data_IF_479710827040
#
_entry.id   IF_479710827040
#
_cell.length_a   1.000
_cell.length_b   1.000
_cell.length_c   1.000
_cell.angle_alpha   90.00
_cell.angle_beta   90.00
_cell.angle_gamma   90.00
#
_symmetry.space_group_name_H-M   'P 1'
#
loop_
_entity.id
_entity.type
_entity.pdbx_description
1 polymer ?
#
# COMPACT_ATOMS: atom_id res chain seq x y z
N UNK A 1 34.40 -51.65 -38.87
CA UNK A 1 33.88 -52.43 -39.94
C UNK A 1 32.54 -52.57 -40.07
N UNK A 2 31.71 -52.10 -40.84
CA UNK A 2 30.50 -52.87 -41.70
C UNK A 2 29.77 -53.06 -40.41
N UNK A 3 28.22 -52.39 -41.14
CA UNK A 3 26.52 -53.20 -41.55
C UNK A 3 25.98 -52.09 -39.73
N UNK A 4 25.27 -51.39 -39.88
CA UNK A 4 24.12 -51.22 -40.87
C UNK A 4 23.05 -52.00 -41.03
N UNK A 5 21.67 -51.35 -41.11
CA UNK A 5 19.93 -51.67 -41.13
C UNK A 5 19.36 -52.55 -39.80
N UNK A 6 18.55 -52.45 -39.95
CA UNK A 6 17.27 -52.01 -40.48
C UNK A 6 15.82 -52.02 -39.52
N UNK A 7 15.26 -50.71 -39.54
CA UNK A 7 13.77 -50.33 -39.79
C UNK A 7 12.64 -51.27 -39.37
N UNK A 8 11.45 -50.36 -38.92
CA UNK A 8 10.15 -50.83 -38.74
C UNK A 8 9.41 -51.04 -37.49
N UNK A 9 8.72 -50.60 -36.99
CA UNK A 9 7.20 -50.00 -37.86
C UNK A 9 5.85 -50.38 -36.33
N UNK A 10 6.06 -49.32 -36.07
CA UNK A 10 4.74 -48.81 -35.06
C UNK A 10 3.22 -50.07 -35.71
N UNK A 11 2.67 -50.17 -33.86
CA UNK A 11 1.44 -49.82 -33.96
C UNK A 11 0.61 -49.94 -32.66
N UNK A 12 -0.23 -48.69 -32.84
CA UNK A 12 -0.79 -48.33 -31.42
C UNK A 12 -2.15 -49.58 -31.34
N UNK A 13 -2.51 -50.12 -29.83
CA UNK A 13 -3.55 -50.09 -29.52
C UNK A 13 -3.74 -50.86 -27.47
N UNK A 14 -4.41 -49.61 -27.15
CA UNK A 14 -4.77 -49.70 -26.28
C UNK A 14 -5.57 -51.04 -25.55
N UNK A 15 -5.11 -51.46 -24.61
CA UNK A 15 -6.18 -52.29 -24.16
C UNK A 15 -5.76 -52.92 -22.52
N UNK A 16 -6.82 -52.58 -21.45
CA UNK A 16 -6.44 -52.99 -20.06
C UNK A 16 -6.41 -54.05 -19.84
N UNK A 17 -5.40 -54.52 -18.82
CA UNK A 17 -5.40 -55.98 -17.86
C UNK A 17 -4.63 -56.06 -16.99
N UNK A 18 -4.99 -54.90 -15.46
CA UNK A 18 -4.08 -54.73 -14.38
C UNK A 18 -3.22 -56.32 -13.68
N UNK A 19 -2.13 -56.01 -13.31
CA UNK A 19 -1.57 -56.69 -11.88
C UNK A 19 -0.91 -55.12 -11.25
N UNK A 20 -0.50 -55.49 -10.43
CA UNK A 20 -0.17 -54.43 -9.35
C UNK A 20 1.20 -54.31 -9.14
N UNK A 21 2.16 -53.70 -9.33
CA UNK A 21 3.10 -53.39 -8.96
C UNK A 21 3.89 -51.72 -8.26
N UNK A 22 3.77 -51.63 -6.85
CA UNK A 22 3.97 -50.70 -6.19
C UNK A 22 4.28 -49.64 -6.86
N UNK A 23 3.88 -48.37 -6.46
CA UNK A 23 4.68 -47.18 -6.67
C UNK A 23 5.04 -46.83 -4.75
N UNK A 24 5.77 -45.61 -5.02
CA UNK A 24 6.10 -45.49 -3.75
C UNK A 24 5.54 -44.54 -3.11
N UNK A 25 4.93 -45.21 -1.80
CA UNK A 25 4.31 -44.40 -1.14
C UNK A 25 4.82 -43.91 -0.33
N UNK A 26 5.76 -42.84 -0.77
CA UNK A 26 7.14 -42.39 0.39
C UNK A 26 7.00 -40.88 -0.19
N UNK A 27 6.39 -40.29 -0.80
CA UNK A 27 6.39 -39.00 -1.43
C UNK A 27 5.02 -37.96 -1.30
N UNK A 28 4.04 -38.74 0.01
CA UNK A 28 3.01 -37.83 0.57
C UNK A 28 3.12 -37.24 1.72
N UNK A 29 4.48 -36.59 2.22
CA UNK A 29 5.03 -36.17 3.36
C UNK A 29 5.25 -34.88 3.49
N UNK A 30 4.13 -34.44 3.16
CA UNK A 30 3.94 -32.57 3.47
C UNK A 30 2.97 -32.14 3.05
N UNK A 31 2.05 -32.69 3.21
CA UNK A 31 0.53 -31.30 3.84
C UNK A 31 1.27 -31.06 4.92
N UNK A 32 1.53 -29.49 4.72
CA UNK A 32 1.52 -28.09 6.10
C UNK A 32 0.61 -28.69 6.40
N UNK A 33 1.18 -28.74 8.18
CA UNK A 33 0.57 -28.83 9.36
C UNK A 33 -0.55 -27.51 9.37
N UNK A 34 -1.31 -27.53 8.29
CA UNK A 34 -2.49 -26.19 9.11
C UNK A 34 -2.44 -26.32 10.23
N UNK A 35 -3.07 -25.35 10.78
CA UNK A 35 -3.20 -25.01 11.91
C UNK A 35 -4.86 -25.03 12.43
N UNK A 36 -4.72 -26.46 13.21
CA UNK A 36 -5.98 -26.78 13.43
C UNK A 36 -6.88 -26.04 13.99
N UNK A 37 -7.61 -25.19 13.74
CA UNK A 37 -8.36 -24.26 14.42
C UNK A 37 -9.44 -24.88 15.09
N UNK A 38 -9.27 -24.32 15.97
CA UNK A 38 -9.95 -25.32 17.19
C UNK A 38 -11.19 -25.13 17.80
N UNK A 39 -11.70 -23.90 17.80
CA UNK A 39 -13.03 -23.18 17.32
C UNK A 39 -13.07 -22.64 16.24
N UNK A 40 -14.20 -23.19 15.41
CA UNK A 40 -14.79 -22.86 14.24
C UNK A 40 -15.33 -21.55 14.11
N UNK A 41 -16.13 -21.17 15.21
CA UNK A 41 -16.70 -19.71 15.86
C UNK A 41 -15.60 -18.86 15.46
N UNK A 42 -14.71 -18.84 16.18
CA UNK A 42 -13.42 -18.21 15.96
C UNK A 42 -13.09 -17.59 14.90
N UNK A 43 -12.69 -18.83 13.59
CA UNK A 43 -12.59 -18.75 12.22
C UNK A 43 -13.18 -17.96 11.75
N UNK A 44 -14.69 -18.03 11.80
CA UNK A 44 -15.61 -17.65 11.14
C UNK A 44 -15.67 -15.82 11.39
N UNK A 45 -15.64 -15.27 12.77
CA UNK A 45 -15.11 -14.51 13.22
C UNK A 45 -14.37 -13.45 12.73
N UNK A 46 -13.12 -14.12 13.01
CA UNK A 46 -11.71 -13.69 11.69
C UNK A 46 -12.31 -13.60 10.50
N UNK A 47 -12.58 -14.23 9.85
CA UNK A 47 -13.57 -14.27 8.09
C UNK A 47 -14.10 -12.84 8.19
N UNK A 48 -14.79 -12.58 9.08
CA UNK A 48 -15.74 -11.44 8.61
C UNK A 48 -14.59 -9.90 9.21
N UNK A 49 -14.15 -10.18 10.84
CA UNK A 49 -13.37 -9.36 10.74
C UNK A 49 -12.59 -9.24 9.16
N UNK A 50 -11.69 -9.68 8.71
CA UNK A 50 -10.94 -9.05 7.26
C UNK A 50 -11.45 -8.77 6.51
N UNK A 51 -12.65 -9.10 6.22
CA UNK A 51 -14.08 -8.43 5.13
C UNK A 51 -13.56 -6.77 5.02
N UNK A 52 -14.09 -6.55 6.65
CA UNK A 52 -14.56 -5.09 7.48
C UNK A 52 -13.00 -4.13 7.28
N UNK A 53 -11.74 -4.78 7.09
CA UNK A 53 -10.72 -4.43 7.14
C UNK A 53 -10.63 -3.68 5.82
N UNK A 54 -10.71 -4.79 4.62
CA UNK A 54 -11.39 -4.41 3.40
C UNK A 54 -12.35 -3.65 2.86
N UNK A 55 -13.29 -3.19 3.64
CA UNK A 55 -13.97 -2.40 3.83
C UNK A 55 -13.55 -1.31 3.80
N UNK A 56 -12.86 -0.77 4.64
CA UNK A 56 -11.99 0.33 4.97
C UNK A 56 -12.86 1.18 6.20
N UNK A 57 -12.80 2.22 6.62
CA UNK A 57 -13.44 3.35 7.11
C UNK A 57 -14.12 3.16 8.31
N UNK A 58 -15.56 3.51 9.17
CA UNK A 58 -15.86 2.93 10.06
C UNK A 58 -15.97 1.33 10.36
N UNK A 59 -15.70 0.53 9.27
CA UNK A 59 -15.86 -0.77 9.22
C UNK A 59 -14.82 -1.14 10.24
N UNK A 60 -13.48 -0.67 10.07
CA UNK A 60 -12.16 -0.37 10.70
C UNK A 60 -12.19 -1.00 12.36
N UNK A 61 -13.07 -0.24 12.81
CA UNK A 61 -13.48 -0.26 14.82
C UNK A 61 -14.06 -1.64 14.40
N UNK A 62 -15.21 -1.83 13.94
CA UNK A 62 -15.58 -3.11 14.46
C UNK A 62 -14.97 -4.07 14.08
N UNK A 63 -14.01 -4.59 12.95
CA UNK A 63 -13.10 -5.07 12.59
C UNK A 63 -12.32 -5.64 13.86
N UNK A 64 -11.74 -4.57 14.80
CA UNK A 64 -11.21 -4.47 16.00
C UNK A 64 -11.93 -5.23 17.48
N UNK A 65 -12.92 -4.96 17.48
CA UNK A 65 -13.18 -5.41 17.80
C UNK A 65 -13.82 -6.87 17.90
N UNK A 66 -13.90 -7.27 16.85
CA UNK A 66 -14.12 -8.81 16.53
C UNK A 66 -12.90 -9.32 16.54
N UNK A 67 -11.67 -9.08 16.34
CA UNK A 67 -10.67 -9.04 16.44
C UNK A 67 -9.90 -9.68 18.36
N UNK A 68 -10.21 -8.53 19.08
CA UNK A 68 -10.34 -8.62 20.47
C UNK A 68 -11.54 -10.29 21.23
N UNK A 69 -12.21 -10.07 20.07
CA UNK A 69 -13.42 -11.66 20.65
C UNK A 69 -12.28 -13.01 20.26
N UNK A 70 -12.19 -12.95 18.76
CA UNK A 70 -10.99 -13.75 18.30
C UNK A 70 -9.87 -14.58 19.51
N UNK A 71 -8.98 -13.26 19.45
CA UNK A 71 -7.68 -13.27 20.08
C UNK A 71 -8.29 -13.42 22.08
N UNK A 72 -9.15 -13.21 22.27
CA UNK A 72 -10.02 -13.64 23.81
C UNK A 72 -10.02 -15.11 23.95
N UNK A 73 -10.64 -15.51 22.66
CA UNK A 73 -11.09 -17.43 22.42
C UNK A 73 -9.73 -17.87 22.22
N UNK A 74 -9.07 -17.04 21.07
CA UNK A 74 -7.86 -17.87 20.77
C UNK A 74 -6.53 -17.27 20.62
N UNK A 75 -6.24 -16.95 21.98
CA UNK A 75 -4.42 -16.64 22.05
C UNK A 75 -3.44 -16.75 21.21
N UNK A 76 -3.31 -17.68 20.78
CA UNK A 76 -2.15 -18.33 19.96
C UNK A 76 -2.63 -18.25 18.44
N UNK A 77 -3.50 -17.68 17.98
CA UNK A 77 -4.04 -17.80 16.61
C UNK A 77 -3.44 -16.95 15.90
N UNK A 78 -2.51 -16.50 15.28
CA UNK A 78 -1.28 -15.69 14.69
C UNK A 78 -2.14 -14.67 13.74
N UNK A 79 -2.65 -15.57 12.32
CA UNK A 79 -3.46 -14.27 12.25
C UNK A 79 -4.59 -13.45 12.73
N UNK A 80 -4.67 -13.87 13.72
CA UNK A 80 -6.13 -12.63 13.94
C UNK A 80 -5.36 -11.91 14.59
N UNK A 81 -3.74 -11.37 15.19
CA UNK A 81 -3.10 -10.59 15.93
C UNK A 81 -2.67 -10.28 14.60
N UNK A 82 -2.22 -10.55 13.32
CA UNK A 82 -1.71 -9.98 12.22
C UNK A 82 -2.96 -9.27 11.56
N UNK A 83 -3.88 -9.89 11.60
CA UNK A 83 -5.05 -8.51 10.86
C UNK A 83 -5.03 -7.91 11.72
N UNK A 84 -5.25 -8.09 13.32
CA UNK A 84 -5.47 -6.33 13.81
C UNK A 84 -4.29 -5.76 14.18
N UNK A 85 -3.12 -6.07 13.60
CA UNK A 85 -1.94 -5.24 13.38
C UNK A 85 -2.51 -4.60 11.75
N UNK A 86 -2.63 -4.96 11.21
CA UNK A 86 -3.14 -4.05 9.86
C UNK A 86 -4.68 -3.68 10.13
N UNK A 87 -5.19 -3.82 10.90
CA UNK A 87 -5.92 -2.21 11.02
C UNK A 87 -5.48 -1.56 12.10
N UNK A 88 -5.14 -1.29 12.82
CA UNK A 88 -4.67 -0.86 13.52
C UNK A 88 -3.04 0.13 12.78
N UNK A 89 -2.82 -0.14 11.73
CA UNK A 89 -1.54 0.97 10.97
C UNK A 89 -2.64 0.95 9.86
N UNK A 90 -3.98 1.64 9.56
CA UNK A 90 -4.86 2.32 8.78
C UNK A 90 -5.49 3.29 9.46
N UNK A 91 -6.17 2.67 10.70
CA UNK A 91 -7.35 3.39 11.23
C UNK A 91 -7.12 4.47 11.53
N UNK A 92 -6.00 5.48 11.54
CA UNK A 92 -5.76 6.63 11.73
C UNK A 92 -5.93 7.46 10.38
N UNK A 93 -5.76 7.16 9.48
CA UNK A 93 -5.75 7.36 8.08
C UNK A 93 -7.66 7.42 7.71
N UNK A 94 -8.49 6.67 8.32
CA UNK A 94 -9.75 6.28 8.00
C UNK A 94 -10.39 7.67 9.33
N UNK A 95 -10.51 6.99 10.00
CA UNK A 95 -11.09 7.80 11.37
C UNK A 95 -10.96 8.77 12.15
N UNK A 96 -11.51 9.57 12.84
CA UNK A 96 -11.29 10.41 13.83
C UNK A 96 -11.63 10.55 15.04
N UNK A 97 -12.25 9.30 15.02
CA UNK A 97 -12.74 8.88 16.47
C UNK A 97 -12.37 7.19 16.72
N UNK A 98 -12.01 6.57 17.87
CA UNK A 98 -11.70 5.47 17.81
C UNK A 98 -12.22 4.70 19.29
N UNK A 99 -12.98 3.93 19.51
CA UNK A 99 -13.55 3.48 20.52
C UNK A 99 -14.31 4.74 21.52
N UNK A 100 -14.55 5.63 20.86
CA UNK A 100 -15.57 6.20 21.22
C UNK A 100 -14.40 7.98 21.98
N UNK A 101 -12.91 8.13 21.34
CA UNK A 101 -11.74 8.69 21.67
C UNK A 101 -11.42 9.20 20.62
N UNK A 102 -11.02 10.57 20.70
CA UNK A 102 -10.69 11.02 19.16
C UNK A 102 -8.93 10.30 19.37
N UNK A 103 -8.78 10.15 18.17
CA UNK A 103 -7.15 9.19 17.85
C UNK A 103 -6.41 9.87 18.38
N UNK A 104 -5.48 9.40 19.02
CA UNK A 104 -4.13 9.71 18.97
C UNK A 104 -3.17 8.66 17.98
N UNK A 105 -3.17 9.18 17.11
CA UNK A 105 -1.84 7.99 16.04
C UNK A 105 -0.85 7.31 16.62
N UNK A 106 -0.05 8.18 17.12
CA UNK A 106 1.03 7.63 17.93
C UNK A 106 0.63 5.99 19.24
N UNK A 107 -0.50 6.30 19.46
CA UNK A 107 -0.52 5.22 20.45
C UNK A 107 -1.16 3.98 19.96
N UNK A 108 -2.18 4.23 18.53
CA UNK A 108 -2.79 3.22 18.29
C UNK A 108 -1.76 2.71 17.03
N UNK A 109 -0.87 2.93 16.55
CA UNK A 109 0.39 2.52 15.65
C UNK A 109 1.26 1.51 16.76
N UNK A 110 1.19 1.76 17.98
CA UNK A 110 1.47 1.07 18.84
C UNK A 110 1.09 0.22 19.16
N UNK A 111 -0.32 0.15 19.06
CA UNK A 111 -0.98 -1.02 19.19
C UNK A 111 -0.67 -2.05 17.96
N UNK A 112 -0.66 -1.27 16.73
CA UNK A 112 -0.20 -2.00 15.37
C UNK A 112 1.09 -2.78 15.47
N UNK A 113 2.07 -2.14 16.39
CA UNK A 113 3.52 -2.82 16.29
C UNK A 113 3.28 -4.01 17.49
N UNK A 114 2.84 -4.09 18.69
CA UNK A 114 3.00 -4.64 19.13
C UNK A 114 1.94 -5.90 19.11
N UNK A 115 1.14 -6.20 18.22
CA UNK A 115 0.50 -6.93 17.58
C UNK A 115 0.80 -7.36 16.47
N UNK A 116 1.46 -6.65 15.57
CA UNK A 116 2.52 -7.39 14.71
C UNK A 116 3.59 -8.25 15.39
N UNK A 117 4.05 -8.08 16.14
CA UNK A 117 5.48 -9.11 17.14
C UNK A 117 4.94 -10.25 17.82
N UNK A 118 3.65 -10.04 18.17
CA UNK A 118 2.80 -11.09 18.58
C UNK A 118 2.39 -12.23 17.74
N UNK A 119 2.31 -11.77 16.30
CA UNK A 119 1.83 -12.71 15.33
C UNK A 119 3.14 -13.35 15.01
N UNK A 120 4.39 -12.46 14.70
CA UNK A 120 5.70 -12.95 14.08
C UNK A 120 6.01 -14.31 15.31
N UNK A 121 5.60 -14.29 16.68
CA UNK A 121 6.44 -14.91 17.79
C UNK A 121 5.70 -16.43 17.33
N UNK A 122 4.44 -16.01 17.32
CA UNK A 122 3.13 -16.72 17.28
C UNK A 122 3.73 -18.28 16.06
N UNK A 123 3.67 -17.45 15.01
CA UNK A 123 4.25 -17.97 13.85
C UNK A 123 5.37 -17.37 12.88
N UNK A 124 6.43 -17.66 12.93
CA UNK A 124 7.52 -16.61 12.00
C UNK A 124 7.29 -17.39 10.27
N UNK A 125 6.53 -18.22 10.27
CA UNK A 125 5.98 -18.53 8.86
C UNK A 125 4.69 -18.05 8.15
N UNK A 126 4.17 -16.76 8.93
CA UNK A 126 3.40 -16.72 8.41
C UNK A 126 3.28 -15.10 8.08
N UNK A 127 2.90 -15.62 6.45
CA UNK A 127 3.24 -14.15 5.46
C UNK A 127 2.49 -12.82 6.06
N UNK A 128 1.82 -12.77 6.38
CA UNK A 128 0.52 -11.77 6.72
C UNK A 128 1.13 -11.12 8.09
N UNK A 129 1.87 -12.11 8.88
CA UNK A 129 2.50 -11.54 10.63
C UNK A 129 3.89 -10.66 10.11
N UNK A 130 4.84 -11.16 8.84
CA UNK A 130 5.90 -10.05 8.27
C UNK A 130 5.16 -9.17 7.44
N UNK A 131 4.23 -9.45 6.81
CA UNK A 131 3.54 -7.88 6.53
C UNK A 131 3.69 -7.30 7.69
N UNK A 132 2.39 -7.15 8.66
CA UNK A 132 1.67 -6.48 9.42
C UNK A 132 3.54 -6.02 10.54
N UNK A 133 4.31 -6.66 10.86
CA UNK A 133 5.77 -6.21 11.09
C UNK A 133 6.38 -4.77 10.06
N UNK A 134 6.11 -5.22 8.79
CA UNK A 134 7.01 -4.46 7.85
C UNK A 134 6.20 -3.29 7.79
N UNK A 135 4.71 -3.28 7.96
CA UNK A 135 4.22 -1.82 8.15
C UNK A 135 4.28 -1.49 9.66
N UNK A 136 4.50 -1.78 10.63
CA UNK A 136 4.77 -1.06 11.80
C UNK A 136 6.28 -0.54 11.92
N UNK A 137 7.30 -1.56 10.91
CA UNK A 137 8.86 -0.58 11.60
C UNK A 137 8.85 0.38 10.08
N UNK A 138 7.83 0.54 9.05
CA UNK A 138 7.39 1.61 8.03
C UNK A 138 7.34 3.06 9.09
N UNK A 139 6.16 2.66 9.68
CA UNK A 139 5.49 3.66 10.33
C UNK A 139 6.52 4.33 11.28
N UNK A 140 7.75 3.16 12.20
CA UNK A 140 8.61 3.70 13.14
C UNK A 140 10.11 4.30 12.56
N UNK A 141 9.79 4.25 10.94
CA UNK A 141 10.68 4.96 9.88
C UNK A 141 11.90 3.66 10.26
N UNK A 142 12.07 2.75 10.48
CA UNK A 142 13.11 1.32 10.49
C UNK A 142 13.03 0.75 9.44
N UNK A 143 13.48 1.74 8.15
CA UNK A 143 13.69 1.03 6.47
C UNK A 143 14.23 0.15 6.50
N UNK A 144 15.22 0.00 6.62
CA UNK A 144 16.29 -1.43 6.32
C UNK A 144 15.15 -2.60 7.01
N UNK A 145 15.15 -2.74 8.58
CA UNK A 145 14.30 -3.76 8.95
C UNK A 145 12.70 -3.63 8.12
N UNK A 146 12.14 -2.82 8.32
CA UNK A 146 10.66 -2.75 7.07
C UNK A 146 11.15 -3.67 5.64
N UNK A 147 12.00 -3.24 5.06
CA UNK A 147 12.32 -3.70 3.55
C UNK A 147 12.26 -5.25 3.92
N UNK A 148 13.31 -5.98 5.13
CA UNK A 148 13.25 -7.56 5.03
C UNK A 148 12.34 -8.36 5.78
N UNK A 149 11.28 -7.32 6.60
CA UNK A 149 9.89 -8.02 6.55
C UNK A 149 9.16 -8.06 5.72
N UNK A 150 8.97 -6.97 4.78
CA UNK A 150 8.52 -7.35 3.52
C UNK A 150 8.86 -8.18 2.53
N UNK A 151 9.91 -8.03 2.56
CA UNK A 151 10.76 -8.91 1.36
C UNK A 151 10.34 -10.91 1.95
N UNK A 152 10.37 -10.73 3.46
CA UNK A 152 10.02 -12.13 4.00
C UNK A 152 8.71 -12.53 3.43
N UNK A 153 7.73 -11.76 3.70
CA UNK A 153 6.46 -11.85 4.05
C UNK A 153 6.39 -12.33 1.80
N UNK A 154 6.62 -11.87 1.44
CA UNK A 154 6.65 -11.73 -0.06
C UNK A 154 7.08 -13.50 -0.52
N UNK A 155 8.15 -13.53 0.00
CA UNK A 155 9.11 -14.82 0.12
C UNK A 155 8.04 -16.04 0.39
N UNK A 156 7.28 -15.91 1.41
CA UNK A 156 6.33 -16.90 2.11
C UNK A 156 5.17 -16.94 1.34
N UNK A 157 4.27 -15.49 0.80
CA UNK A 157 3.24 -15.62 0.07
C UNK A 157 3.52 -15.10 -1.62
N UNK A 158 4.37 -14.77 -2.48
CA UNK A 158 5.04 -14.17 -3.60
C UNK A 158 3.07 -14.13 -4.47
N UNK A 159 2.19 -14.70 -4.53
CA UNK A 159 0.69 -14.69 -4.58
C UNK A 159 -0.21 -13.91 -4.05
N UNK A 160 -0.11 -13.59 -3.17
CA UNK A 160 -1.07 -12.40 -2.31
C UNK A 160 -0.69 -11.21 -2.87
N UNK A 161 -2.21 -10.60 -3.09
CA UNK A 161 -2.14 -8.68 -3.62
C UNK A 161 -2.37 -8.16 -2.88
N UNK A 162 -2.13 -8.33 -1.61
CA UNK A 162 -2.26 -7.18 -0.45
C UNK A 162 -0.82 -7.07 0.12
N UNK A 163 -0.10 -8.17 0.04
CA UNK A 163 1.42 -8.27 -0.13
C UNK A 163 2.26 -7.66 -1.21
N UNK A 164 1.92 -7.82 -2.18
CA UNK A 164 2.51 -7.35 -3.77
C UNK A 164 2.31 -5.66 -3.66
N UNK A 165 0.93 -5.56 -3.00
CA UNK A 165 0.70 -4.02 -3.06
C UNK A 165 1.70 -3.21 -1.88
N UNK A 166 1.65 -3.71 -0.97
CA UNK A 166 2.31 -3.19 0.58
C UNK A 166 3.85 -3.11 0.21
N UNK A 167 4.45 -3.79 -0.89
CA UNK A 167 5.70 -3.76 -0.81
C UNK A 167 6.10 -3.09 -1.98
N UNK A 168 5.01 -2.75 -3.04
CA UNK A 168 5.20 -2.08 -3.91
C UNK A 168 5.01 -0.52 -3.33
N UNK A 169 4.17 -0.41 -2.15
CA UNK A 169 4.31 1.00 -1.74
C UNK A 169 5.37 1.81 -0.37
N UNK A 170 6.22 0.20 0.10
CA UNK A 170 7.36 0.12 0.59
C UNK A 170 8.35 1.13 -0.66
N UNK A 171 8.47 0.66 -1.65
CA UNK A 171 9.44 1.14 -2.21
C UNK A 171 9.26 2.48 -2.86
N UNK A 172 7.63 2.48 -2.90
CA UNK A 172 7.38 4.30 -3.47
C UNK A 172 7.72 5.22 -2.16
N UNK A 173 7.52 4.84 -0.78
CA UNK A 173 7.97 5.39 -0.01
C UNK A 173 9.46 5.60 0.57
N UNK A 174 10.46 4.70 -0.28
CA UNK A 174 11.97 4.92 -0.30
C UNK A 174 12.64 5.39 -1.36
N UNK A 175 11.46 6.00 -2.42
CA UNK A 175 12.10 6.11 -3.76
C UNK A 175 12.64 5.63 -4.73
N UNK A 176 12.21 4.10 -4.15
CA UNK A 176 12.82 3.29 -5.29
C UNK A 176 11.65 2.51 -6.34
N UNK A 177 11.65 3.51 -7.10
CA UNK A 177 10.04 3.52 -7.69
C UNK A 177 9.98 2.49 -9.26
N UNK A 178 11.42 2.03 -9.68
CA UNK A 178 11.82 1.14 -10.91
C UNK A 178 11.62 -0.09 -10.13
N UNK A 179 12.00 -0.46 -8.86
CA UNK A 179 11.65 -1.85 -8.17
C UNK A 179 10.00 -1.44 -7.56
N UNK A 180 9.53 -0.91 -7.35
CA UNK A 180 8.02 -0.74 -6.66
C UNK A 180 6.95 -1.37 -7.91
N UNK A 181 7.62 -0.72 -9.10
CA UNK A 181 6.76 -0.80 -10.64
C UNK A 181 6.90 -2.54 -11.26
N UNK A 182 8.12 -3.04 -10.75
CA UNK A 182 8.06 -4.76 -10.78
C UNK A 182 7.20 -5.47 -10.09
N UNK A 183 7.06 -5.34 -8.95
CA UNK A 183 5.86 -5.85 -7.98
C UNK A 183 4.53 -5.48 -8.37
N UNK A 184 4.67 -4.57 -8.57
CA UNK A 184 3.28 -3.89 -9.15
C UNK A 184 2.63 -4.36 -10.49
N UNK A 185 3.64 -4.38 -11.62
CA UNK A 185 3.06 -5.52 -13.05
C UNK A 185 3.09 -6.65 -12.67
N UNK A 186 4.00 -7.53 -11.57
CA UNK A 186 3.45 -8.63 -11.52
C UNK A 186 2.39 -8.86 -10.37
N UNK A 187 1.76 -7.92 -9.99
CA UNK A 187 0.56 -8.20 -9.01
C UNK A 187 -0.57 -8.13 -10.69
N UNK A 188 -0.52 -6.93 -11.11
CA UNK A 188 -1.54 -6.98 -11.96
C UNK A 188 -1.44 -7.96 -13.06
N UNK A 189 -0.24 -8.55 -13.22
CA UNK A 189 -0.55 -9.69 -14.24
C UNK A 189 -0.91 -11.47 -13.61
N UNK A 190 -1.06 -11.60 -12.08
CA UNK A 190 -1.91 -12.49 -11.18
C UNK A 190 -2.62 -12.16 -11.43
N UNK A 191 -3.76 -10.97 -11.64
CA UNK A 191 -5.02 -10.72 -10.65
C UNK A 191 -5.39 -9.68 -11.64
N UNK A 192 -5.54 -9.43 -12.99
CA UNK A 192 -5.79 -8.60 -13.89
C UNK A 192 -7.18 -7.81 -13.88
N UNK A 193 -8.14 -8.48 -13.18
CA UNK A 193 -9.43 -7.77 -12.57
C UNK A 193 -9.72 -7.37 -11.20
N UNK A 194 -8.79 -7.40 -10.60
CA UNK A 194 -9.24 -6.77 -9.30
C UNK A 194 -8.54 -5.77 -8.88
N UNK A 195 -9.86 -4.74 -8.38
CA UNK A 195 -9.53 -3.22 -8.61
C UNK A 195 -8.47 -2.44 -7.66
N UNK A 196 -7.55 -3.48 -6.60
CA UNK A 196 -6.13 -3.49 -5.76
C UNK A 196 -5.56 -3.46 -7.01
N UNK A 197 -4.94 -4.67 -7.77
CA UNK A 197 -4.10 -5.01 -8.38
C UNK A 197 -3.89 -3.88 -9.34
N UNK A 198 -5.25 -3.36 -10.05
CA UNK A 198 -4.90 -2.31 -11.15
C UNK A 198 -4.66 -1.07 -10.81
N UNK A 199 -5.19 -0.76 -9.82
CA UNK A 199 -4.71 0.62 -8.77
C UNK A 199 -3.38 0.47 -8.41
N UNK A 200 -2.57 -0.41 -7.74
CA UNK A 200 -1.38 -0.42 -7.49
C UNK A 200 -0.41 -0.32 -8.57
N UNK A 201 -0.90 -0.86 -9.74
CA UNK A 201 -0.19 -0.56 -10.87
C UNK A 201 0.04 0.36 -11.89
N UNK A 202 -1.22 1.23 -11.82
CA UNK A 202 -1.56 2.48 -12.08
C UNK A 202 -0.72 3.75 -11.71
N UNK A 203 -0.95 3.38 -9.73
CA UNK A 203 0.22 4.20 -9.29
C UNK A 203 1.54 4.25 -9.09
N UNK A 204 1.87 2.55 -9.48
CA UNK A 204 3.42 2.87 -9.65
C UNK A 204 3.60 3.08 -11.26
N UNK A 205 2.66 3.36 -12.53
CA UNK A 205 3.04 3.80 -13.57
C UNK A 205 3.03 5.04 -13.31
N UNK A 206 2.24 6.12 -12.68
CA UNK A 206 2.37 7.48 -12.40
C UNK A 206 3.72 7.77 -11.49
N UNK A 207 4.08 7.31 -10.56
CA UNK A 207 5.71 7.43 -10.15
C UNK A 207 7.22 7.15 -10.73
N UNK A 208 6.79 6.20 -12.07
CA UNK A 208 7.63 6.23 -13.09
C UNK A 208 7.13 7.00 -14.08
N UNK A 209 6.66 7.73 -14.18
CA UNK A 209 6.06 8.97 -14.83
C UNK A 209 5.57 8.58 -16.40
N UNK A 210 5.22 7.18 -16.61
CA UNK A 210 4.38 6.50 -17.58
C UNK A 210 2.44 7.24 -17.01
N UNK A 211 2.17 8.36 -17.13
CA UNK A 211 1.01 9.13 -16.95
C UNK A 211 -0.01 8.72 -17.65
N UNK A 212 -0.26 8.45 -19.01
CA UNK A 212 -0.98 7.79 -20.52
C UNK A 212 -1.09 7.13 -19.84
N UNK A 213 -0.52 6.13 -19.32
CA UNK A 213 -1.12 4.56 -19.25
C UNK A 213 -1.78 4.15 -17.91
N UNK A 214 -0.92 4.97 -16.66
CA UNK A 214 -1.14 5.28 -15.68
C UNK A 214 -2.62 5.94 -15.32
N UNK A 215 -3.55 6.44 -16.04
CA UNK A 215 -4.93 7.62 -16.50
C UNK A 215 -5.87 6.01 -16.70
N UNK A 216 -5.28 5.50 -18.16
CA UNK A 216 -6.20 4.49 -18.58
C UNK A 216 -6.55 3.08 -17.34
N UNK A 217 -5.60 2.77 -16.69
CA UNK A 217 -5.47 1.93 -15.64
C UNK A 217 -6.30 2.32 -14.67
N UNK A 218 -6.37 4.05 -13.92
CA UNK A 218 -6.93 4.34 -13.12
C UNK A 218 -8.65 4.11 -13.69
N UNK A 219 -8.74 4.71 -14.66
CA UNK A 219 -10.01 4.88 -14.86
C UNK A 219 -10.95 3.67 -15.32
N UNK A 220 -9.83 2.22 -15.61
CA UNK A 220 -10.29 0.80 -15.51
C UNK A 220 -10.55 0.53 -14.13
N UNK A 221 -9.59 0.68 -13.08
CA UNK A 221 -10.24 0.49 -11.76
C UNK A 221 -11.38 0.69 -10.89
N UNK A 222 -11.95 2.08 -11.42
CA UNK A 222 -13.16 3.00 -11.22
C UNK A 222 -14.19 2.31 -12.10
N UNK A 223 -13.87 1.80 -13.29
CA UNK A 223 -15.10 1.15 -13.94
C UNK A 223 -15.28 -0.17 -13.43
N UNK A 224 -14.35 -1.10 -12.51
CA UNK A 224 -14.83 -1.99 -11.98
C UNK A 224 -15.65 -1.99 -10.81
N UNK A 225 -14.58 -0.80 -9.87
CA UNK A 225 -15.27 -0.37 -9.00
C UNK A 225 -15.41 0.58 -8.69
N UNK A 226 -16.79 1.60 -9.10
CA UNK A 226 -17.18 2.55 -8.74
C UNK A 226 -16.80 3.87 -7.76
N UNK A 227 -16.82 3.16 -6.65
CA UNK A 227 -16.72 3.78 -5.24
C UNK A 227 -15.35 3.61 -4.87
N UNK A 228 -14.26 3.07 -5.56
CA UNK A 228 -12.82 3.07 -5.08
C UNK A 228 -12.01 4.23 -5.31
N UNK A 229 -12.21 4.80 -4.32
CA UNK A 229 -11.48 6.66 -3.76
C UNK A 229 -9.99 6.36 -4.31
N UNK A 230 -9.68 5.36 -4.18
CA UNK A 230 -8.05 5.21 -4.28
C UNK A 230 -7.36 5.43 -5.90
N UNK A 231 -8.05 5.36 -6.81
CA UNK A 231 -7.79 5.72 -8.77
C UNK A 231 -8.51 6.52 -8.57
N UNK A 232 -9.11 7.54 -8.05
CA UNK A 232 -10.17 8.75 -8.18
C UNK A 232 -9.03 9.67 -7.45
N UNK A 233 -8.23 9.82 -6.91
CA UNK A 233 -7.40 10.69 -6.08
C UNK A 233 -6.22 11.10 -6.65
N UNK A 234 -5.58 9.48 -7.05
CA UNK A 234 -4.58 9.91 -8.02
C UNK A 234 -4.42 10.41 -8.93
N UNK A 235 -5.56 10.02 -9.68
CA UNK A 235 -5.83 10.34 -11.48
C UNK A 235 -5.73 11.85 -10.77
N UNK A 236 -6.81 12.42 -10.19
CA UNK A 236 -7.37 14.04 -10.00
C UNK A 236 -5.86 14.98 -9.70
N UNK A 237 -5.01 13.98 -8.67
CA UNK A 237 -3.53 14.81 -8.42
C UNK A 237 -2.62 14.76 -9.37
N UNK A 238 -2.89 13.77 -10.66
CA UNK A 238 -2.47 13.50 -12.14
C UNK A 238 -2.62 14.97 -12.81
N UNK A 239 -3.93 15.05 -12.91
CA UNK A 239 -4.75 16.09 -13.45
C UNK A 239 -3.90 17.55 -13.05
N UNK A 240 -3.87 18.13 -11.55
CA UNK A 240 -3.63 18.79 -10.70
C UNK A 240 -2.45 18.75 -11.31
N UNK A 241 -1.28 18.30 -11.12
CA UNK A 241 -0.18 18.40 -11.52
C UNK A 241 0.33 18.99 -12.69
N UNK A 242 -0.69 18.23 -14.03
CA UNK A 242 -0.70 19.30 -14.79
C UNK A 242 -0.83 20.86 -15.18
N UNK A 243 -1.78 20.99 -14.20
CA UNK A 243 -2.86 22.73 -14.21
C UNK A 243 -3.97 22.17 -15.13
N UNK A 244 -4.32 21.17 -15.10
CA UNK A 244 -5.69 20.94 -15.35
C UNK A 244 -6.77 20.58 -14.44
N UNK A 245 -7.13 21.90 -13.81
CA UNK A 245 -8.18 22.39 -13.05
C UNK A 245 -9.60 21.46 -13.40
N UNK A 246 -10.00 21.82 -13.90
CA UNK A 246 -11.04 21.63 -15.09
C UNK A 246 -11.22 20.44 -15.18
N UNK A 247 -10.27 19.29 -15.42
CA UNK A 247 -10.13 18.01 -15.62
C UNK A 247 -10.64 17.22 -14.41
N UNK A 248 -9.48 17.90 -13.26
CA UNK A 248 -9.47 17.16 -11.80
C UNK A 248 -10.88 17.38 -10.85
N UNK A 249 -11.66 18.69 -11.26
CA UNK A 249 -13.27 18.40 -10.67
C UNK A 249 -14.19 17.62 -11.91
N UNK A 250 -14.09 17.57 -12.80
CA UNK A 250 -15.20 16.66 -13.14
C UNK A 250 -14.69 15.39 -13.53
N UNK A 251 -13.56 14.51 -13.04
CA UNK A 251 -13.51 13.38 -12.55
C UNK A 251 -14.22 13.00 -11.47
N UNK A 252 -13.74 13.95 -10.43
CA UNK A 252 -14.47 13.70 -9.01
C UNK A 252 -16.17 13.88 -9.16
N UNK A 253 -16.33 14.75 -9.94
CA UNK A 253 -18.08 15.17 -9.98
C UNK A 253 -18.40 14.17 -10.80
N UNK A 254 -17.88 13.51 -11.47
CA UNK A 254 -18.10 12.26 -12.29
C UNK A 254 -18.35 11.14 -11.06
N UNK A 255 -17.84 11.12 -10.31
CA UNK A 255 -17.39 9.59 -9.62
C UNK A 255 -18.83 9.67 -8.04
N UNK A 256 -20.42 10.06 -8.24
CA UNK A 256 -21.05 9.81 -7.03
C UNK A 256 -20.96 8.99 -6.34
N UNK A 257 -20.27 7.93 -6.05
CA UNK A 257 -20.12 6.78 -4.95
C UNK A 257 -18.84 7.08 -4.67
N UNK A 258 -17.83 7.92 -5.02
CA UNK A 258 -16.48 8.24 -4.91
C UNK A 258 -17.05 9.12 -3.66
N UNK A 259 -17.86 10.14 -3.84
CA UNK A 259 -18.12 11.40 -3.00
C UNK A 259 -19.09 10.96 -1.62
N UNK A 260 -19.42 9.34 -1.46
CA UNK A 260 -19.64 9.00 -0.08
C UNK A 260 -18.06 8.86 0.72
N UNK A 261 -16.95 9.66 0.30
CA UNK A 261 -15.90 9.57 1.23
C UNK A 261 -15.84 10.40 1.24
N UNK A 262 -15.81 10.79 2.92
CA UNK A 262 -15.57 12.40 3.43
C UNK A 262 -14.71 13.09 2.60
N UNK A 263 -13.28 12.51 2.74
CA UNK A 263 -12.28 13.59 2.40
C UNK A 263 -12.42 13.63 1.10
N UNK A 264 -12.96 12.84 -0.13
CA UNK A 264 -12.68 13.08 -1.23
C UNK A 264 -13.92 14.21 -1.74
N UNK A 265 -15.11 14.21 -1.00
CA UNK A 265 -16.26 15.33 -0.61
C UNK A 265 -15.18 16.72 -0.80
N UNK A 266 -14.87 16.59 0.39
CA UNK A 266 -14.33 17.53 1.17
C UNK A 266 -13.29 18.55 -0.32
N UNK A 267 -12.19 17.75 -0.71
CA UNK A 267 -11.26 17.93 -1.60
C UNK A 267 -12.11 18.78 -2.79
N UNK A 268 -13.39 18.07 -3.41
CA UNK A 268 -14.01 18.64 -3.89
C UNK A 268 -14.22 19.87 -4.01
N UNK A 269 -15.10 19.91 -3.03
CA UNK A 269 -15.79 21.39 -2.72
C UNK A 269 -14.73 22.51 -2.59
N UNK A 270 -13.41 21.57 -2.01
CA UNK A 270 -12.55 23.11 -2.25
C UNK A 270 -11.68 23.54 -3.32
N UNK A 271 -11.82 22.58 -4.53
CA UNK A 271 -11.33 22.75 -5.94
C UNK A 271 -12.69 23.40 -6.18
N UNK A 272 -13.34 23.37 -6.30
CA UNK A 272 -14.82 24.03 -6.82
C UNK A 272 -14.35 25.46 -6.38
N UNK A 273 -14.70 25.88 -4.81
CA UNK A 273 -14.06 27.03 -4.40
C UNK A 273 -13.15 27.65 -4.99
N UNK A 274 -12.28 27.09 -5.46
CA UNK A 274 -11.23 27.42 -5.99
C UNK A 274 -11.25 28.27 -6.79
N UNK A 275 -11.96 27.29 -7.86
CA UNK A 275 -11.74 27.54 -9.52
C UNK A 275 -13.02 28.60 -9.45
N UNK A 276 -13.92 28.97 -8.58
CA UNK A 276 -15.01 29.79 -8.64
C UNK A 276 -14.72 31.34 -7.89
N UNK A 277 -13.37 31.03 -7.60
CA UNK A 277 -12.73 32.31 -6.95
C UNK A 277 -13.53 32.70 -5.32
N UNK A 278 -14.33 31.91 -4.86
CA UNK A 278 -14.58 32.06 -3.20
C UNK A 278 -13.82 31.29 -2.50
N UNK A 279 -12.27 31.19 -2.53
CA UNK A 279 -11.68 30.76 -1.58
C UNK A 279 -9.85 30.99 -1.95
N UNK A 280 -8.87 31.87 -1.78
CA UNK A 280 -7.98 32.41 -1.71
C UNK A 280 -6.95 31.19 -1.45
N UNK A 281 -5.53 31.22 -2.04
CA UNK A 281 -5.07 30.42 -1.30
C UNK A 281 -4.32 30.67 -0.44
N UNK A 282 -3.96 31.34 0.40
CA UNK A 282 -3.83 32.03 2.11
C UNK A 282 -4.86 31.05 2.69
N UNK A 283 -6.43 31.25 2.46
CA UNK A 283 -7.03 30.83 3.37
C UNK A 283 -7.28 29.05 3.04
N UNK A 284 -6.66 28.93 2.30
CA UNK A 284 -6.42 27.46 2.09
C UNK A 284 -5.42 26.94 2.47
N UNK A 285 -4.33 27.60 2.45
CA UNK A 285 -3.05 27.56 3.47
C UNK A 285 -3.71 27.63 4.70
N UNK A 286 -4.21 28.05 5.53
CA UNK A 286 -4.95 28.23 6.84
C UNK A 286 -5.66 27.28 7.39
N UNK A 287 -6.71 26.64 6.48
CA UNK A 287 -7.18 25.37 6.76
C UNK A 287 -6.82 23.92 6.63
N UNK A 288 -5.74 23.70 6.22
CA UNK A 288 -4.50 23.15 5.87
C UNK A 288 -3.95 23.16 7.08
N UNK A 289 -3.27 24.09 7.91
CA UNK A 289 -2.81 24.43 8.96
C UNK A 289 -3.65 24.50 10.15
N UNK A 290 -4.58 24.18 10.22
CA UNK A 290 -6.21 23.96 11.03
C UNK A 290 -6.50 22.88 11.08
N UNK A 291 -6.63 21.78 10.04
CA UNK A 291 -7.15 20.65 9.76
C UNK A 291 -6.22 19.49 8.75
N UNK A 292 -5.18 19.23 8.84
CA UNK A 292 -4.10 18.62 8.32
C UNK A 292 -4.39 16.71 7.42
N UNK A 293 -5.87 16.82 7.96
CA UNK A 293 -5.83 14.99 8.13
C UNK A 293 -6.78 15.36 6.63
N UNK A 294 -7.78 16.51 6.16
CA UNK A 294 -8.69 15.89 4.64
C UNK A 294 -7.93 16.78 3.80
N UNK A 295 -6.79 16.63 3.42
CA UNK A 295 -5.99 17.25 1.95
C UNK A 295 -4.78 16.09 1.32
N UNK A 296 -5.18 16.17 0.37
CA UNK A 296 -4.55 15.31 -0.84
C UNK A 296 -3.44 16.13 -0.74
N UNK A 297 -1.92 15.22 -1.18
CA UNK A 297 -0.81 16.18 -1.20
C UNK A 297 -0.46 17.27 -2.93
N UNK A 298 -2.02 16.92 -4.00
CA UNK A 298 -2.11 17.33 -4.99
C UNK A 298 -2.92 18.65 -4.35
N UNK A 299 -3.94 18.59 -3.68
CA UNK A 299 -4.86 20.03 -3.29
C UNK A 299 -3.66 20.74 -2.84
N UNK A 300 -3.18 20.40 -1.73
CA UNK A 300 -1.94 21.20 -0.83
C UNK A 300 -1.21 21.71 -1.79
N UNK A 301 -0.48 21.25 -3.16
CA UNK A 301 -0.14 21.73 -3.97
C UNK A 301 -0.20 22.74 -4.58
N UNK A 302 -1.34 22.38 -5.36
CA UNK A 302 -2.01 23.64 -6.24
C UNK A 302 -1.99 24.72 -5.82
N UNK A 303 -2.95 24.90 -4.27
CA UNK A 303 -3.42 25.65 -3.48
C UNK A 303 -3.09 26.64 -3.03
N UNK A 304 -1.61 25.93 -2.37
CA UNK A 304 -0.30 26.92 -1.77
C UNK A 304 0.84 26.55 -2.14
N UNK A 305 1.25 25.70 -3.40
CA UNK A 305 2.27 25.98 -3.87
C UNK A 305 3.36 24.89 -3.12
N UNK A 306 5.02 24.72 -3.66
CA UNK A 306 5.94 24.39 -3.03
C UNK A 306 5.87 24.58 -1.43
N UNK A 307 6.03 25.47 -0.92
CA UNK A 307 6.17 26.10 0.27
C UNK A 307 4.67 25.07 1.63
N UNK A 308 3.28 25.34 0.78
CA UNK A 308 2.04 24.43 1.17
C UNK A 308 2.32 23.40 1.51
N UNK A 309 2.93 22.44 0.51
CA UNK A 309 3.52 21.05 0.53
C UNK A 309 3.99 20.88 1.89
N UNK A 310 5.50 21.70 1.76
CA UNK A 310 6.39 21.24 2.64
C UNK A 310 6.01 21.22 4.16
N UNK A 311 5.10 22.46 4.34
CA UNK A 311 3.65 22.80 5.43
C UNK A 311 3.80 21.46 6.05
N UNK A 312 2.69 21.29 5.13
CA UNK A 312 2.00 19.71 5.02
C UNK A 312 2.88 18.66 5.39
N UNK A 313 4.29 18.27 4.92
CA UNK A 313 4.90 17.09 5.10
C UNK A 313 5.67 17.11 5.92
N UNK A 314 6.14 18.27 6.58
CA UNK A 314 6.77 18.83 7.64
C UNK A 314 5.57 18.55 8.86
N UNK A 315 4.46 19.26 8.81
CA UNK A 315 3.24 18.45 9.78
C UNK A 315 3.07 17.21 9.82
N UNK A 316 3.30 16.61 8.73
CA UNK A 316 3.21 15.10 8.91
C UNK A 316 4.00 14.41 9.74
N UNK A 317 5.28 14.74 8.92
CA UNK A 317 6.60 14.09 9.26
C UNK A 317 6.90 14.52 11.07
N UNK A 318 6.53 15.27 11.37
CA UNK A 318 6.77 16.06 12.64
C UNK A 318 5.67 15.83 13.85
N UNK A 319 4.77 15.57 13.11
CA UNK A 319 3.06 15.27 13.79
C UNK A 319 2.51 14.22 13.79
N UNK A 320 2.34 13.22 12.94
CA UNK A 320 2.08 12.66 12.47
C UNK A 320 2.71 11.33 11.87
N UNK A 321 2.92 10.11 12.96
CA UNK A 321 4.08 9.01 11.71
C UNK A 321 3.09 8.59 10.33
N UNK A 322 1.82 8.62 9.87
CA UNK A 322 1.16 8.64 8.80
C UNK A 322 1.26 9.47 8.05
N UNK A 323 1.78 9.14 6.65
CA UNK A 323 1.84 9.39 5.15
C UNK A 323 3.55 9.68 5.10
N UNK A 324 3.82 9.36 4.39
CA UNK A 324 4.92 9.41 3.62
C UNK A 324 4.88 8.75 1.76
N UNK A 325 3.85 8.78 1.48
CA UNK A 325 3.49 8.53 0.30
C UNK A 325 3.67 9.39 -0.77
N UNK A 326 4.05 10.80 -0.44
CA UNK A 326 4.03 11.73 -1.43
C UNK A 326 5.37 12.70 -1.35
N UNK A 327 6.00 12.23 -0.57
CA UNK A 327 7.56 13.04 -0.46
C UNK A 327 8.86 13.29 -1.75
N UNK A 328 8.14 12.15 -2.91
CA UNK A 328 9.28 12.45 -3.40
C UNK A 328 9.17 12.90 -5.15
N UNK A 329 8.02 13.56 -5.33
CA UNK A 329 8.25 14.28 -7.08
C UNK A 329 7.88 13.60 -7.97
N UNK A 330 7.26 12.32 -8.37
CA UNK A 330 6.44 11.49 -9.05
C UNK A 330 5.66 12.19 -9.59
N UNK A 331 5.29 13.27 -8.99
CA UNK A 331 4.57 14.00 -9.51
C UNK A 331 4.70 15.55 -10.09
N UNK A 332 4.33 15.80 -11.50
CA UNK A 332 5.01 16.74 -12.61
C UNK A 332 5.02 18.17 -11.56
N UNK A 333 4.26 18.14 -10.51
CA UNK A 333 4.67 19.42 -9.29
C UNK A 333 5.50 19.56 -8.39
N UNK A 334 6.46 18.51 -8.57
CA UNK A 334 7.30 18.78 -7.35
C UNK A 334 8.92 18.34 -7.92
N UNK A 335 8.82 18.45 -8.83
CA UNK A 335 10.27 18.54 -9.59
C UNK A 335 11.08 19.64 -8.85
N UNK A 336 10.29 20.41 -8.60
CA UNK A 336 10.70 22.06 -7.66
C UNK A 336 11.28 21.76 -6.21
N UNK A 337 10.64 20.89 -5.81
CA UNK A 337 10.10 20.29 -4.03
C UNK A 337 11.99 19.83 -3.75
N UNK A 338 11.99 19.32 -4.77
CA UNK A 338 13.44 17.86 -4.45
C UNK A 338 14.39 18.72 -4.47
N UNK A 339 14.53 20.13 -5.27
CA UNK A 339 15.67 21.38 -4.97
C UNK A 339 15.65 21.72 -4.33
N UNK A 340 15.06 21.98 -2.73
CA UNK A 340 14.48 22.85 -1.42
C UNK A 340 15.82 22.21 -0.60
N UNK A 341 16.09 23.03 0.74
CA UNK A 341 17.08 22.65 1.62
C UNK A 341 15.86 22.20 2.59
N UNK A 342 14.48 22.76 2.45
CA UNK A 342 13.52 22.39 3.74
C UNK A 342 13.48 20.71 3.18
N UNK A 343 13.43 20.46 1.60
CA UNK A 343 13.41 18.99 1.17
C UNK A 343 14.54 17.96 2.14
N UNK A 344 15.63 18.03 1.77
CA UNK A 344 16.67 18.26 1.93
C UNK A 344 17.08 17.72 3.37
N UNK A 345 16.38 18.73 4.58
CA UNK A 345 16.13 18.58 6.05
C UNK A 345 15.31 17.34 6.44
N UNK A 346 14.18 17.19 5.62
CA UNK A 346 13.06 16.85 6.02
C UNK A 346 13.50 14.80 5.21
N UNK A 347 14.07 14.52 4.26
CA UNK A 347 14.00 13.44 4.17
C UNK A 347 15.50 13.11 4.95
N UNK A 348 16.36 13.65 5.47
CA UNK A 348 17.47 13.25 6.31
C UNK A 348 16.93 13.01 7.98
N UNK A 349 15.71 14.17 8.56
CA UNK A 349 15.02 13.94 9.49
C UNK A 349 13.96 12.13 9.40
N UNK A 350 13.39 11.91 8.21
CA UNK A 350 13.06 10.28 7.91
C UNK A 350 13.74 9.75 8.25
N UNK A 351 14.86 9.85 8.17
CA UNK A 351 16.39 8.64 7.55
C UNK A 351 16.39 7.99 6.50
N UNK A 352 16.11 8.36 5.60
CA UNK A 352 15.97 7.51 4.50
C UNK A 352 17.39 7.84 4.09
N UNK A 353 18.28 8.54 4.12
CA UNK A 353 19.72 9.14 3.81
C UNK A 353 20.54 7.98 4.28
N UNK A 354 20.28 7.72 5.91
CA UNK A 354 20.96 6.35 5.87
C UNK A 354 20.67 4.79 5.66
N UNK A 355 19.55 4.88 5.24
CA UNK A 355 18.86 3.88 4.69
C UNK A 355 19.56 3.29 3.25
N UNK A 356 19.78 4.87 2.14
CA UNK A 356 20.13 4.60 1.27
C UNK A 356 21.44 4.07 1.12
N UNK A 357 22.17 4.94 1.93
CA UNK A 357 24.22 4.45 1.78
C UNK A 357 23.96 2.58 2.25
N UNK A 358 23.21 2.36 2.66
CA UNK A 358 23.09 1.05 3.07
C UNK A 358 22.25 0.13 1.68
N UNK A 359 21.41 -0.13 1.31
CA UNK A 359 20.55 -0.22 0.69
C UNK A 359 19.88 0.16 -0.68
N UNK A 360 20.91 1.09 -0.98
CA UNK A 360 21.11 1.47 -2.42
C UNK A 360 20.24 3.13 -2.28
N UNK A 361 20.87 4.13 -3.49
CA UNK A 361 20.20 5.41 -3.24
C UNK A 361 18.22 5.13 -3.97
N UNK A 362 17.87 6.21 -3.72
CA UNK A 362 16.41 6.26 -4.70
C UNK A 362 16.56 6.43 -6.16
N UNK A 363 15.86 6.26 -7.23
CA UNK A 363 16.44 6.38 -8.59
C UNK A 363 16.02 7.87 -8.50
N UNK A 364 15.73 9.10 -7.77
CA UNK A 364 16.11 10.07 -8.65
C UNK A 364 16.54 11.08 -7.44
N UNK A 365 17.30 10.59 -6.59
CA UNK A 365 18.65 11.10 -6.09
C UNK A 365 19.82 10.20 -6.14
N UNK A 366 21.04 11.15 -6.19
CA UNK A 366 22.59 10.58 -6.13
C UNK A 366 23.41 11.29 -4.43
N UNK A 367 24.38 10.73 -4.35
CA UNK A 367 25.24 11.10 -2.90
C UNK A 367 25.75 12.56 -3.45
N UNK A 368 26.14 13.43 -2.32
CA UNK A 368 26.87 14.68 -2.86
C UNK A 368 28.04 14.75 -1.63
N UNK A 369 29.47 14.01 -1.56
CA UNK A 369 30.10 13.83 -0.42
C UNK A 369 29.83 12.81 0.25
N UNK A 370 30.10 12.67 1.61
CA UNK A 370 30.12 11.83 2.24
C UNK A 370 28.50 12.04 3.10
N UNK A 371 28.23 13.29 3.55
CA UNK A 371 26.82 13.93 4.36
C UNK A 371 25.75 14.35 3.76
N UNK A 372 25.88 14.44 2.33
CA UNK A 372 24.64 15.07 1.43
C UNK A 372 24.59 14.49 0.10
N UNK A 373 23.10 15.24 -0.22
CA UNK A 373 22.55 14.66 -1.49
C UNK A 373 21.88 15.60 -2.42
N UNK A 374 21.85 14.99 -3.56
CA UNK A 374 21.06 16.02 -4.39
C UNK A 374 20.02 15.06 -5.34
N UNK A 375 19.03 15.50 -5.47
CA UNK A 375 17.53 14.87 -6.03
C UNK A 375 17.63 15.58 -7.75
N UNK A 376 17.05 15.56 -8.60
CA UNK A 376 16.91 15.73 -10.11
C UNK A 376 15.80 15.00 -10.86
#
# INVERSE_FOLDING_TARGET
MKNLWRIGLTLILLAFSGSGQQADEQDRGSLTTDPVYTDMGAYELYLQARQLIRKRGSALEEAVIILDEVIAREPDFAPAWAAQSLAYSVIPNYLVEFKGEAINAPEVLFLGETTAFRAVELDPNLAEAHLAMGNALRWRRVWGAAEDEYLKAYELDPYNIDIIEDVAEFYNAVGKYKEALKYAEKGYKLEPLVPLAIATYATNLSFNSRYEEAEVMFKKALEIQPGFAWPLTYLRDQYLGFGELDKAIDIVEGCEPCLANPIVAANAEILIKYRDGEITPEEIKQLIQEDNNFFSGGVAFILAGVEGLLDQYETQAFGQPAYNFSLWGGKPYASELVKTERYKRLVKYLGLVDYWRVRGWSDNCEPVGDDDFECG
#
